data_IF_785787727518
#
_entry.id   IF_785787727518
#
_cell.length_a   1.000
_cell.length_b   1.000
_cell.length_c   1.000
_cell.angle_alpha   90.00
_cell.angle_beta   90.00
_cell.angle_gamma   90.00
#
_symmetry.space_group_name_H-M   'P 1'
#
loop_
_entity.id
_entity.type
_entity.pdbx_description
1 polymer ?
#
# COMPACT_ATOMS: atom_id res chain seq x y z
N UNK A 1 -26.33 13.01 -15.64
CA UNK A 1 -25.67 13.21 -15.49
C UNK A 1 -25.27 12.79 -14.76
N UNK A 2 -24.06 12.71 -14.75
CA UNK A 2 -23.88 11.97 -13.69
C UNK A 2 -23.44 12.09 -13.48
N UNK A 3 -23.48 11.67 -12.99
CA UNK A 3 -22.38 11.43 -12.36
C UNK A 3 -21.72 11.97 -11.66
N UNK A 4 -21.09 12.32 -11.96
CA UNK A 4 -19.89 13.03 -12.02
C UNK A 4 -19.78 13.56 -10.73
N UNK A 5 -20.52 13.84 -10.63
CA UNK A 5 -21.16 14.75 -8.80
C UNK A 5 -20.64 13.61 -8.31
N UNK A 6 -20.70 12.36 -7.93
CA UNK A 6 -20.13 11.79 -7.00
C UNK A 6 -19.31 12.30 -6.80
N UNK A 7 -18.09 12.06 -7.72
CA UNK A 7 -17.00 12.47 -7.67
C UNK A 7 -16.53 13.84 -6.95
N UNK A 8 -17.21 14.72 -7.04
CA UNK A 8 -17.26 15.43 -6.45
C UNK A 8 -17.18 15.73 -4.92
N UNK A 9 -18.03 15.15 -4.43
CA UNK A 9 -17.98 14.74 -3.00
C UNK A 9 -16.97 13.67 -2.70
N UNK A 10 -16.45 13.17 -3.14
CA UNK A 10 -15.39 12.06 -2.86
C UNK A 10 -14.33 13.50 -3.08
N UNK A 11 -14.21 14.20 -3.67
CA UNK A 11 -12.88 15.07 -3.34
C UNK A 11 -12.63 15.33 -1.88
N UNK A 12 -14.09 15.89 -1.29
CA UNK A 12 -14.30 16.51 -0.17
C UNK A 12 -13.94 15.54 1.10
N UNK A 13 -14.58 14.06 0.42
CA UNK A 13 -14.12 13.13 1.46
C UNK A 13 -12.43 12.47 1.23
N UNK A 14 -11.74 13.10 0.50
CA UNK A 14 -10.48 12.51 0.16
C UNK A 14 -9.85 12.88 1.51
N UNK A 15 -9.88 14.02 1.82
CA UNK A 15 -9.17 14.77 2.66
C UNK A 15 -9.20 13.84 4.03
N UNK A 16 -10.95 13.67 4.21
CA UNK A 16 -10.98 12.84 5.22
C UNK A 16 -10.86 11.82 5.43
N UNK A 17 -10.54 10.71 4.56
CA UNK A 17 -10.33 9.17 4.55
C UNK A 17 -9.19 9.47 4.11
N UNK A 18 -7.94 10.13 4.00
CA UNK A 18 -6.42 9.65 4.14
C UNK A 18 -5.95 8.86 5.46
N UNK A 19 -6.78 9.02 6.49
CA UNK A 19 -6.50 8.07 7.27
C UNK A 19 -7.64 6.68 7.66
N UNK A 20 -8.55 6.73 6.23
CA UNK A 20 -9.64 5.59 6.37
C UNK A 20 -8.87 4.57 6.07
N UNK A 21 -9.35 3.13 6.67
CA UNK A 21 -8.41 1.68 6.51
C UNK A 21 -8.14 1.63 4.97
N UNK A 22 -6.95 1.35 4.54
CA UNK A 22 -7.12 0.16 2.91
C UNK A 22 -7.52 -0.40 2.59
N UNK A 23 -8.26 -0.58 1.83
CA UNK A 23 -8.44 -2.06 1.15
C UNK A 23 -7.66 -2.69 0.24
N UNK A 24 -7.22 -3.76 -0.03
CA UNK A 24 -6.76 -4.15 -0.97
C UNK A 24 -7.09 -4.25 -2.56
N UNK A 25 -8.25 -3.76 -2.58
CA UNK A 25 -8.40 -3.21 -4.19
C UNK A 25 -7.96 -1.92 -4.36
N UNK A 26 -8.28 -1.34 -3.46
CA UNK A 26 -7.49 0.46 -3.63
C UNK A 26 -5.57 0.20 -3.58
N UNK A 27 -5.24 -0.67 -2.56
CA UNK A 27 -4.06 -0.99 -2.78
C UNK A 27 -3.29 -0.96 -4.18
N UNK A 28 -4.16 -2.53 -4.52
CA UNK A 28 -3.78 -2.70 -6.23
C UNK A 28 -3.70 -1.22 -7.15
N UNK A 29 -5.03 -0.76 -6.70
CA UNK A 29 -5.48 0.51 -7.67
C UNK A 29 -4.30 1.24 -7.46
N UNK A 30 -3.54 1.68 -6.62
CA UNK A 30 -2.61 2.43 -6.19
C UNK A 30 -1.47 2.52 -6.89
N UNK A 31 -0.96 0.97 -7.19
CA UNK A 31 0.09 0.73 -7.56
C UNK A 31 -0.03 0.47 -9.01
N UNK A 32 -1.35 0.36 -9.72
CA UNK A 32 -1.69 0.27 -10.90
C UNK A 32 -1.39 1.96 -11.62
N UNK A 33 -1.56 2.72 -10.87
CA UNK A 33 -1.81 3.89 -10.96
C UNK A 33 -0.76 4.51 -11.48
N UNK A 34 0.58 4.12 -10.01
CA UNK A 34 1.84 4.73 -9.82
C UNK A 34 2.81 3.87 -11.03
N UNK A 35 2.64 2.50 -11.61
CA UNK A 35 4.01 1.54 -11.96
C UNK A 35 3.12 1.38 -12.80
N UNK A 36 1.74 0.80 -12.84
CA UNK A 36 0.75 0.57 -14.53
C UNK A 36 0.94 -0.92 -14.22
N UNK A 37 1.10 -1.47 -13.25
CA UNK A 37 1.11 -3.13 -12.70
C UNK A 37 0.89 -3.35 -11.52
N UNK A 38 0.51 -4.61 -10.84
CA UNK A 38 -0.04 -4.74 -9.88
C UNK A 38 1.16 -5.71 -9.65
N UNK A 39 1.97 -4.76 -8.68
CA UNK A 39 3.25 -5.52 -8.28
C UNK A 39 3.02 -6.24 -6.81
N UNK A 40 3.63 -7.10 -6.60
CA UNK A 40 4.14 -7.66 -5.41
C UNK A 40 3.99 -7.16 -4.37
N UNK A 41 3.36 -6.89 -3.17
CA UNK A 41 4.08 -6.71 -1.83
C UNK A 41 3.93 -6.81 -0.58
N UNK A 42 5.10 -7.20 0.12
CA UNK A 42 4.92 -7.83 1.19
C UNK A 42 5.08 -7.34 2.66
N UNK A 43 5.54 -7.57 3.61
CA UNK A 43 5.55 -7.21 4.79
C UNK A 43 6.28 -7.57 5.65
N UNK A 44 7.73 -7.36 5.44
CA UNK A 44 9.55 -8.46 6.04
C UNK A 44 9.98 -6.85 7.24
N UNK A 45 10.51 -7.74 8.11
CA UNK A 45 10.99 -7.53 9.18
C UNK A 45 12.48 -7.90 8.59
N UNK A 46 13.21 -6.77 9.30
CA UNK A 46 14.98 -6.68 8.73
C UNK A 46 15.51 -6.54 9.88
N UNK A 47 16.07 -7.18 10.75
CA UNK A 47 16.58 -6.63 12.08
C UNK A 47 15.85 -5.61 12.79
N UNK A 48 14.58 -6.30 13.32
CA UNK A 48 13.79 -5.88 13.72
C UNK A 48 13.02 -4.39 13.55
N UNK A 49 13.08 -4.27 12.11
CA UNK A 49 12.49 -2.90 11.26
C UNK A 49 11.61 -3.53 10.44
N UNK A 50 10.13 -3.04 10.21
CA UNK A 50 9.15 -3.43 9.70
C UNK A 50 9.47 -2.66 8.11
N UNK A 51 8.92 -3.22 6.98
CA UNK A 51 8.93 -2.41 5.66
C UNK A 51 8.35 -2.83 4.94
N UNK A 52 7.66 -2.13 4.44
CA UNK A 52 6.35 -2.39 3.32
C UNK A 52 7.82 -2.51 2.10
N UNK A 53 7.66 -3.53 1.14
CA UNK A 53 8.60 -3.72 0.15
C UNK A 53 7.28 -3.73 -1.00
N UNK A 54 7.29 -3.31 -2.00
CA UNK A 54 6.70 -3.77 -3.74
C UNK A 54 8.15 -4.50 -4.22
N UNK A 55 7.52 -5.26 -4.66
CA UNK A 55 8.67 -6.43 -5.51
C UNK A 55 8.47 -5.93 -6.96
N UNK A 56 9.45 -6.00 -7.18
CA UNK A 56 9.60 -6.10 -9.43
C UNK A 56 8.66 -6.33 -10.21
N UNK A 57 8.29 -8.32 -9.57
CA UNK A 57 7.67 -8.81 -10.46
C UNK A 57 6.09 -8.68 -10.02
N UNK A 58 5.36 -8.81 -10.97
CA UNK A 58 3.77 -8.54 -10.76
C UNK A 58 2.67 -9.73 -11.72
N UNK A 59 1.64 -9.31 -11.11
CA UNK A 59 0.57 -10.28 -11.44
C UNK A 59 0.65 -10.23 -13.16
N UNK A 60 0.81 -9.38 -13.85
CA UNK A 60 0.83 -9.47 -15.52
C UNK A 60 1.75 -10.31 -15.88
N UNK A 61 3.15 -10.54 -15.49
CA UNK A 61 3.79 -11.23 -16.03
C UNK A 61 3.34 -12.74 -15.84
N UNK A 62 3.70 -13.27 -16.74
CA UNK A 62 3.31 -15.13 -17.07
C UNK A 62 4.24 -15.14 -16.25
N UNK A 63 5.37 -15.38 -15.74
CA UNK A 63 6.19 -16.18 -14.90
C UNK A 63 5.39 -15.76 -13.41
N UNK A 64 4.51 -14.89 -13.48
CA UNK A 64 3.96 -14.66 -11.80
C UNK A 64 3.56 -15.83 -11.12
N UNK A 65 4.33 -16.18 -9.83
CA UNK A 65 3.85 -17.45 -9.48
C UNK A 65 2.55 -17.72 -8.79
N UNK A 66 1.45 -16.32 -8.61
CA UNK A 66 0.40 -16.81 -7.73
C UNK A 66 -0.88 -16.15 -8.82
N UNK A 67 -2.00 -17.00 -8.42
CA UNK A 67 -3.43 -16.60 -9.00
C UNK A 67 -3.64 -15.37 -8.65
N UNK A 68 -4.76 -14.86 -9.50
CA UNK A 68 -5.24 -13.76 -9.29
C UNK A 68 -5.87 -13.58 -7.67
N UNK A 69 -6.82 -15.17 -7.03
CA UNK A 69 -7.19 -15.28 -6.06
C UNK A 69 -5.85 -14.77 -5.14
N UNK A 70 -5.16 -15.42 -5.31
CA UNK A 70 -3.87 -15.64 -4.09
C UNK A 70 -3.24 -14.48 -3.75
N UNK A 71 -3.14 -13.48 -4.99
CA UNK A 71 -2.32 -12.29 -5.22
C UNK A 71 -3.28 -11.55 -4.31
N UNK A 72 -4.82 -11.16 -4.51
CA UNK A 72 -5.59 -10.51 -4.13
C UNK A 72 -5.64 -10.92 -2.49
N UNK A 73 -5.16 -12.45 -1.80
CA UNK A 73 -6.05 -12.39 -0.32
C UNK A 73 -4.43 -11.80 -0.07
N UNK A 74 -2.99 -11.90 -0.54
CA UNK A 74 -2.21 -11.10 -0.31
C UNK A 74 -2.33 -10.07 0.22
N UNK A 75 -2.42 -9.52 -0.96
CA UNK A 75 -3.09 -7.52 -0.64
C UNK A 75 -3.19 -7.25 0.03
N UNK A 76 -4.96 -8.16 0.69
CA UNK A 76 -5.58 -7.96 1.65
C UNK A 76 -5.20 -8.17 2.64
N UNK A 77 -4.46 -8.79 2.95
CA UNK A 77 -3.34 -9.26 4.38
C UNK A 77 -2.83 -7.79 4.68
N UNK A 78 -1.57 -7.76 3.44
CA UNK A 78 -0.81 -6.73 3.61
C UNK A 78 -1.95 -5.26 4.02
N UNK A 79 -2.68 -4.72 3.75
CA UNK A 79 -3.43 -3.90 3.76
C UNK A 79 -4.23 -3.96 4.91
N UNK A 80 -4.72 -4.65 5.75
CA UNK A 80 -5.15 -5.07 6.95
C UNK A 80 -3.60 -4.90 7.64
N UNK A 81 -2.53 -5.35 7.55
CA UNK A 81 -1.80 -5.26 8.72
C UNK A 81 -1.21 -3.86 8.35
N UNK A 82 -1.17 -3.32 7.67
CA UNK A 82 -0.98 -1.68 7.47
C UNK A 82 -2.15 -0.76 8.40
N UNK A 83 -3.20 -1.30 8.24
CA UNK A 83 -4.90 -0.75 8.41
C UNK A 83 -3.83 -0.88 10.64
N UNK A 84 -4.05 -2.13 10.98
CA UNK A 84 -3.54 -2.25 12.09
C UNK A 84 -2.53 -1.49 12.75
N UNK A 85 -1.52 -1.19 12.09
CA UNK A 85 -0.54 -0.45 12.47
C UNK A 85 -0.63 1.26 12.48
N UNK A 86 -1.77 1.35 11.70
CA UNK A 86 -2.21 2.90 11.62
C UNK A 86 -1.32 3.59 11.19
N UNK A 87 -1.57 2.73 9.56
CA UNK A 87 -0.39 3.73 8.82
C UNK A 87 -0.89 3.55 7.14
N UNK A 88 -2.21 3.86 7.48
CA UNK A 88 -2.80 4.18 6.20
C UNK A 88 -2.79 5.09 5.35
N UNK A 89 -2.66 6.32 5.78
CA UNK A 89 -2.10 7.39 5.33
C UNK A 89 -0.40 7.54 5.20
N UNK A 90 -0.15 7.13 5.46
CA UNK A 90 1.48 7.21 5.64
C UNK A 90 1.63 6.02 4.00
N UNK A 91 0.92 5.04 3.66
CA UNK A 91 1.37 4.22 2.70
C UNK A 91 0.85 5.06 1.39
N UNK A 92 -0.76 5.48 2.05
CA UNK A 92 -1.87 5.63 0.59
C UNK A 92 -0.59 7.07 0.33
N UNK A 93 -0.17 8.10 1.10
CA UNK A 93 0.94 9.16 0.18
C UNK A 93 2.16 8.79 -0.22
N UNK A 94 2.57 7.32 0.06
CA UNK A 94 4.14 7.08 -0.45
C UNK A 94 3.64 6.63 -1.35
N UNK A 95 2.69 5.77 -1.98
CA UNK A 95 2.27 5.22 -3.53
C UNK A 95 1.88 6.19 -3.91
N UNK A 96 1.49 7.00 -3.75
CA UNK A 96 0.66 8.56 -4.33
C UNK A 96 2.06 9.45 -5.35
N UNK A 97 2.90 9.34 -4.26
CA UNK A 97 4.31 10.27 -4.68
C UNK A 97 5.33 10.11 -4.55
N UNK A 98 5.74 8.63 -4.45
CA UNK A 98 7.20 7.87 -4.96
C UNK A 98 7.70 8.38 -6.33
N UNK A 99 8.81 8.90 -6.38
CA UNK A 99 9.06 8.94 -7.45
C UNK A 99 10.64 7.10 -8.31
N UNK A 100 10.41 6.70 -6.86
CA UNK A 100 11.11 5.75 -7.28
C UNK A 100 10.24 4.48 -7.93
N UNK A 101 10.90 3.66 -8.51
CA UNK A 101 10.19 2.07 -8.81
C UNK A 101 10.88 1.06 -8.42
N UNK A 102 10.44 -0.07 -8.26
CA UNK A 102 10.81 -1.61 -8.26
C UNK A 102 11.73 -1.89 -9.60
N UNK A 103 12.88 -2.29 -8.91
CA UNK A 103 13.65 -3.06 -9.85
C UNK A 103 13.91 -4.35 -10.16
N UNK A 104 14.39 -5.05 -11.06
CA UNK A 104 14.54 -6.36 -11.07
C UNK A 104 15.82 -6.73 -9.83
N UNK A 105 15.84 -7.56 -9.00
CA UNK A 105 17.15 -7.67 -8.21
C UNK A 105 16.88 -6.91 -6.48
N UNK A 106 16.16 -5.61 -6.64
CA UNK A 106 16.12 -4.46 -6.06
C UNK A 106 14.59 -4.38 -5.39
N UNK A 107 13.79 -4.37 -4.42
CA UNK A 107 12.80 -4.25 -4.26
C UNK A 107 12.49 -2.87 -3.51
N UNK A 108 11.33 -2.26 -3.47
CA UNK A 108 11.60 -0.87 -3.13
C UNK A 108 11.13 -0.75 -1.52
N UNK A 109 11.65 -0.33 -0.77
CA UNK A 109 11.48 -0.14 0.84
C UNK A 109 10.37 1.44 1.05
N UNK A 110 9.97 0.56 2.30
CA UNK A 110 9.21 1.67 2.86
C UNK A 110 9.13 1.41 4.42
N UNK A 111 10.17 2.07 5.44
CA UNK A 111 10.37 1.83 6.26
C UNK A 111 8.76 2.01 7.22
N UNK A 112 8.55 1.42 7.87
CA UNK A 112 7.23 1.23 8.84
C UNK A 112 7.48 1.67 9.89
N UNK A 113 6.90 2.66 10.47
CA UNK A 113 6.95 3.08 11.97
C UNK A 113 5.89 3.38 12.74
N UNK A 114 5.69 2.53 13.51
CA UNK A 114 3.62 2.27 13.80
C UNK A 114 3.03 3.75 14.78
N UNK A 115 2.24 4.13 14.58
CA UNK A 115 1.92 5.12 14.99
C UNK A 115 1.83 5.04 16.72
N UNK A 116 1.02 4.04 17.17
CA UNK A 116 1.38 3.09 18.44
C UNK A 116 2.95 3.34 19.17
N UNK A 117 3.75 3.37 18.24
CA UNK A 117 4.81 2.97 18.74
C UNK A 117 5.73 4.24 18.68
N UNK A 118 5.20 5.28 18.01
CA UNK A 118 5.47 6.81 18.17
C UNK A 118 4.88 7.06 19.54
N UNK A 119 3.80 6.98 19.99
CA UNK A 119 2.93 7.14 21.05
C UNK A 119 3.65 6.12 21.92
N UNK A 120 3.95 5.53 21.75
CA UNK A 120 4.48 4.86 23.43
C UNK A 120 5.76 5.30 23.86
N UNK A 121 6.39 6.01 22.99
CA UNK A 121 7.50 6.66 22.89
C UNK A 121 7.41 7.51 24.03
N UNK A 122 6.71 7.63 24.78
CA UNK A 122 6.23 8.72 25.51
C UNK A 122 6.41 7.94 26.64
N UNK A 123 6.40 6.76 26.80
CA UNK A 123 6.54 6.16 27.94
C UNK A 123 7.93 6.17 28.25
N UNK A 124 8.35 6.69 27.15
CA UNK A 124 9.13 6.58 28.18
C UNK A 124 9.39 7.29 28.62
#
# INVERSE_FOLDING_TARGET
MRPPPVTLADSSGAAADAGAPLSGAEVRALLVERWQASHDLRLVQIRGRLYLQVMWNHLEQQSFPLSVEDYSDQIERVAAAINDLGLAATVRQWLGSTRDRPRLGKALSLPLEPVSGRASEFLL
#
